data_IF_830202705483
#
_entry.id   IF_830202705483
#
_cell.length_a   1.000
_cell.length_b   1.000
_cell.length_c   1.000
_cell.angle_alpha   90.00
_cell.angle_beta   90.00
_cell.angle_gamma   90.00
#
_symmetry.space_group_name_H-M   'P 1'
#
loop_
_entity.id
_entity.type
_entity.pdbx_description
1 polymer ?
#
# COMPACT_ATOMS: atom_id res chain seq x y z
N UNK A 1 -25.54 9.75 53.75
CA UNK A 1 -25.29 8.37 53.01
C UNK A 1 -24.89 9.29 51.70
N UNK A 2 -23.88 9.71 51.91
CA UNK A 2 -23.38 10.67 50.42
C UNK A 2 -22.18 10.51 49.72
N UNK A 3 -21.66 9.08 50.20
CA UNK A 3 -19.99 9.13 50.29
C UNK A 3 -19.52 8.23 49.51
N UNK A 4 -20.82 6.73 49.30
CA UNK A 4 -20.45 5.11 48.71
C UNK A 4 -20.77 5.49 47.52
N UNK A 5 -21.63 6.74 46.61
CA UNK A 5 -22.04 6.87 45.56
C UNK A 5 -20.81 7.03 44.18
N UNK A 6 -20.31 7.25 44.96
CA UNK A 6 -19.51 8.34 43.81
C UNK A 6 -18.35 7.72 42.98
N UNK A 7 -17.74 6.39 43.86
CA UNK A 7 -16.47 5.35 43.44
C UNK A 7 -17.07 4.30 42.42
N UNK A 8 -18.26 3.83 42.54
CA UNK A 8 -18.62 3.10 41.42
C UNK A 8 -18.68 3.45 40.11
N UNK A 9 -19.11 4.70 40.01
CA UNK A 9 -19.25 5.14 38.56
C UNK A 9 -18.12 5.40 37.64
N UNK A 10 -17.36 5.53 38.60
CA UNK A 10 -15.86 5.84 37.36
C UNK A 10 -15.62 4.67 37.11
N UNK A 11 -15.65 3.76 37.90
CA UNK A 11 -15.17 2.06 37.58
C UNK A 11 -15.89 1.83 36.23
N UNK A 12 -17.62 1.92 36.65
CA UNK A 12 -18.50 1.36 35.16
C UNK A 12 -17.94 1.67 33.96
N UNK A 13 -17.34 3.04 33.79
CA UNK A 13 -16.86 3.75 32.76
C UNK A 13 -15.70 3.17 31.97
N UNK A 14 -14.68 2.66 33.06
CA UNK A 14 -14.02 2.32 32.10
C UNK A 14 -14.17 0.47 31.45
N UNK A 15 -15.39 0.24 32.01
CA UNK A 15 -16.18 -1.23 31.25
C UNK A 15 -16.47 -1.11 29.76
N UNK A 16 -16.52 0.25 29.38
CA UNK A 16 -17.50 0.45 28.17
C UNK A 16 -16.48 0.97 27.19
N UNK A 17 -15.12 1.02 27.40
CA UNK A 17 -14.49 1.35 26.47
C UNK A 17 -14.89 0.19 25.56
N UNK A 18 -15.20 0.10 24.46
CA UNK A 18 -14.97 -1.13 23.21
C UNK A 18 -13.63 -0.38 22.46
N UNK A 19 -12.48 -1.43 22.51
CA UNK A 19 -11.40 -1.37 21.87
C UNK A 19 -11.78 -1.42 20.65
N UNK A 20 -12.42 -0.27 20.12
CA UNK A 20 -12.34 -0.28 18.24
C UNK A 20 -10.81 -0.41 18.14
N UNK A 21 -9.95 -1.58 18.30
CA UNK A 21 -8.83 -1.77 17.53
C UNK A 21 -9.63 -2.02 16.06
N UNK A 22 -10.24 -1.29 15.35
CA UNK A 22 -10.62 -1.05 13.99
C UNK A 22 -9.16 -2.10 13.32
N UNK A 23 -9.77 -3.34 13.00
CA UNK A 23 -8.59 -4.27 12.15
C UNK A 23 -9.17 -3.72 10.65
N UNK A 24 -7.82 -2.84 10.55
CA UNK A 24 -7.76 -2.84 8.59
C UNK A 24 -7.30 -4.18 8.68
N UNK A 25 -7.91 -4.44 7.54
CA UNK A 25 -7.44 -6.02 6.83
C UNK A 25 -6.15 -5.92 6.50
N UNK A 26 -5.49 -7.10 6.62
CA UNK A 26 -3.65 -7.27 6.38
C UNK A 26 -3.86 -6.73 5.10
N UNK A 27 -2.83 -5.82 4.89
CA UNK A 27 -2.23 -5.66 3.54
C UNK A 27 -2.23 -6.68 2.41
N UNK A 28 -3.07 -6.75 0.98
CA UNK A 28 -2.95 -7.82 0.27
C UNK A 28 -1.65 -8.52 0.42
N UNK A 29 -1.11 -9.07 0.42
CA UNK A 29 -0.01 -9.95 0.23
C UNK A 29 0.54 -10.04 -0.89
N UNK A 30 1.91 -9.38 -1.18
CA UNK A 30 2.29 -9.06 -2.54
C UNK A 30 3.17 -10.25 -2.46
N UNK A 31 3.10 -11.36 -3.02
CA UNK A 31 4.07 -12.68 -2.90
C UNK A 31 5.23 -12.14 -3.84
N UNK A 32 5.43 -11.72 -5.03
CA UNK A 32 6.60 -11.42 -5.91
C UNK A 32 6.94 -10.31 -5.89
N UNK A 33 8.33 -10.40 -5.74
CA UNK A 33 8.96 -9.24 -6.46
C UNK A 33 10.06 -8.91 -7.13
N UNK A 34 10.38 -7.86 -7.90
CA UNK A 34 11.52 -7.91 -8.55
C UNK A 34 12.18 -6.14 -8.47
N UNK A 35 13.87 -6.12 -8.44
CA UNK A 35 13.95 -5.05 -8.94
C UNK A 35 14.04 -4.51 -10.60
N UNK A 36 13.73 -3.25 -10.68
CA UNK A 36 13.54 -2.97 -11.83
C UNK A 36 15.10 -1.91 -12.73
N UNK A 37 15.99 -1.83 -11.36
CA UNK A 37 17.62 -0.81 -11.64
C UNK A 37 18.52 -1.74 -11.09
N UNK A 38 19.52 -1.66 -11.52
CA UNK A 38 21.02 -2.19 -10.50
C UNK A 38 21.14 -1.80 -9.43
N UNK A 39 20.72 -0.41 -9.11
CA UNK A 39 20.76 0.02 -7.80
C UNK A 39 20.01 -0.23 -6.83
N UNK A 40 18.92 -0.79 -6.96
CA UNK A 40 17.56 -1.52 -6.23
C UNK A 40 17.03 -0.36 -5.91
N UNK A 41 17.23 0.66 -6.27
CA UNK A 41 16.17 2.23 -5.83
C UNK A 41 14.73 2.12 -5.97
N UNK A 42 14.17 1.06 -6.90
CA UNK A 42 12.70 0.87 -7.47
C UNK A 42 12.36 -0.60 -7.36
N UNK A 43 11.61 -0.84 -6.87
CA UNK A 43 11.07 -2.38 -6.73
C UNK A 43 9.37 -2.33 -7.45
N UNK A 44 9.43 -3.29 -8.35
CA UNK A 44 7.91 -4.36 -8.45
C UNK A 44 7.71 -5.24 -7.42
N UNK A 45 6.73 -4.81 -7.18
CA UNK A 45 5.96 -5.99 -5.97
C UNK A 45 4.61 -6.43 -6.75
N UNK A 46 4.06 -7.61 -6.98
CA UNK A 46 2.68 -8.01 -7.51
C UNK A 46 2.50 -9.21 -6.74
N UNK A 47 0.75 -9.33 -6.76
CA UNK A 47 0.11 -10.88 -6.81
C UNK A 47 -0.97 -10.66 -7.09
N UNK A 48 -1.69 -12.03 -7.78
CA UNK A 48 -3.05 -12.28 -7.76
C UNK A 48 -3.86 -12.33 -6.91
N UNK A 49 -4.40 -10.83 -7.04
CA UNK A 49 -5.77 -10.65 -6.08
C UNK A 49 -7.29 -11.66 -6.54
N UNK A 50 -7.40 -12.13 -7.45
CA UNK A 50 -8.21 -12.60 -8.04
C UNK A 50 -8.15 -13.35 -9.36
N UNK A 51 -8.15 -14.44 -9.55
CA UNK A 51 -8.30 -15.17 -11.04
C UNK A 51 -7.38 -14.34 -12.07
N UNK A 52 -7.73 -13.15 -12.52
CA UNK A 52 -7.82 -12.35 -13.60
C UNK A 52 -7.10 -11.17 -13.17
N UNK A 53 -7.39 -10.34 -11.71
CA UNK A 53 -6.30 -9.45 -11.58
C UNK A 53 -5.22 -9.61 -11.15
N UNK A 54 -4.39 -8.75 -11.29
CA UNK A 54 -2.84 -8.26 -10.74
C UNK A 54 -2.72 -6.83 -10.20
N UNK A 55 -2.53 -7.19 -8.92
CA UNK A 55 -1.94 -6.00 -7.98
C UNK A 55 -0.36 -5.70 -8.28
N UNK A 56 -0.44 -4.22 -8.50
CA UNK A 56 1.01 -3.64 -8.49
C UNK A 56 1.04 -3.04 -6.94
N UNK A 57 2.56 -2.99 -6.47
CA UNK A 57 2.95 -1.74 -5.70
C UNK A 57 4.39 -1.52 -6.34
N UNK A 58 4.30 -0.31 -6.15
CA UNK A 58 5.88 0.07 -6.96
C UNK A 58 6.85 1.16 -5.52
N UNK A 59 7.49 0.75 -4.85
CA UNK A 59 8.37 0.87 -3.72
C UNK A 59 9.49 1.63 -4.39
N UNK A 60 9.50 3.31 -4.54
CA UNK A 60 10.59 4.03 -5.02
C UNK A 60 11.40 4.63 -3.74
N UNK A 61 12.84 4.41 -4.20
CA UNK A 61 13.27 4.81 -2.68
C UNK A 61 14.27 6.40 -3.27
N UNK A 62 14.10 6.84 -4.56
CA UNK A 62 14.25 7.80 -5.11
C UNK A 62 13.71 8.87 -5.52
N UNK A 63 13.95 10.58 -6.32
CA UNK A 63 12.82 11.31 -7.06
C UNK A 63 13.34 10.44 -8.53
N UNK A 64 12.20 10.52 -9.27
CA UNK A 64 12.31 9.71 -10.53
C UNK A 64 11.35 9.00 -11.01
N UNK A 65 11.35 8.43 -12.17
CA UNK A 65 9.69 7.42 -12.33
C UNK A 65 10.64 6.49 -12.94
N UNK A 66 9.83 5.51 -13.23
CA UNK A 66 9.54 4.02 -13.98
C UNK A 66 8.12 3.57 -14.86
N UNK A 67 8.78 3.41 -16.64
CA UNK A 67 7.26 2.71 -17.00
C UNK A 67 7.73 1.22 -16.65
N UNK A 68 6.60 0.55 -16.83
CA UNK A 68 6.61 -0.67 -16.34
C UNK A 68 4.89 -1.12 -17.24
N UNK A 69 5.31 -1.86 -18.18
CA UNK A 69 4.04 -2.89 -18.70
C UNK A 69 4.24 -3.92 -19.38
N UNK A 70 2.81 -4.91 -19.85
CA UNK A 70 2.70 -5.83 -20.61
C UNK A 70 2.97 -5.67 -22.32
N UNK A 71 4.00 -6.66 -22.63
CA UNK A 71 4.35 -6.77 -24.11
C UNK A 71 4.71 -8.06 -24.16
N UNK A 72 4.33 -8.83 -25.42
CA UNK A 72 4.40 -10.29 -25.86
C UNK A 72 5.83 -10.77 -25.48
N UNK A 73 6.94 -10.16 -25.87
CA UNK A 73 8.31 -9.92 -25.82
C UNK A 73 9.33 -8.96 -25.06
N UNK A 74 8.72 -8.38 -24.31
CA UNK A 74 8.60 -7.63 -23.32
C UNK A 74 9.34 -6.18 -24.04
N UNK A 75 9.19 -5.72 -25.09
CA UNK A 75 9.45 -4.53 -25.84
C UNK A 75 8.81 -3.42 -25.28
N UNK A 76 8.97 -2.22 -25.45
CA UNK A 76 7.90 -0.69 -25.47
C UNK A 76 7.34 -0.76 -26.10
N UNK A 77 7.72 -0.68 -27.72
CA UNK A 77 6.42 -0.24 -28.48
C UNK A 77 5.37 -1.59 -28.57
N UNK A 78 4.24 -0.43 -28.54
CA UNK A 78 2.58 -0.97 -28.57
C UNK A 78 2.64 -1.90 -27.11
N UNK A 79 3.46 -1.83 -26.07
CA UNK A 79 2.81 -2.74 -25.00
C UNK A 79 1.67 -1.48 -24.19
N UNK A 80 0.95 -2.15 -23.37
CA UNK A 80 0.69 -1.10 -22.55
C UNK A 80 1.03 -0.71 -20.97
N UNK A 81 1.43 0.33 -20.75
CA UNK A 81 2.32 0.95 -19.90
C UNK A 81 1.62 1.65 -18.77
N UNK A 82 1.97 1.47 -17.51
CA UNK A 82 1.54 2.47 -16.35
C UNK A 82 3.45 3.15 -16.00
N UNK A 83 3.18 4.29 -16.31
CA UNK A 83 4.24 5.00 -15.92
C UNK A 83 4.43 5.61 -14.72
N UNK A 84 4.82 5.58 -13.50
CA UNK A 84 4.97 6.23 -12.11
C UNK A 84 6.18 7.15 -11.72
N UNK A 85 6.08 7.74 -10.19
CA UNK A 85 7.42 8.02 -10.03
C UNK A 85 7.18 9.23 -8.80
N UNK A 86 8.19 9.70 -8.10
CA UNK A 86 7.83 10.52 -7.24
C UNK A 86 8.64 11.86 -7.47
N UNK A 87 8.41 13.00 -7.72
CA UNK A 87 8.50 13.98 -7.97
C UNK A 87 9.58 14.69 -6.61
N UNK A 88 10.21 15.46 -7.35
CA UNK A 88 11.03 16.09 -6.13
C UNK A 88 10.79 16.73 -5.24
N UNK A 89 9.57 17.42 -5.12
CA UNK A 89 8.82 17.80 -4.18
C UNK A 89 8.12 16.28 -3.15
N UNK A 90 8.22 15.35 -3.17
CA UNK A 90 8.06 14.41 -2.77
C UNK A 90 6.07 13.53 -3.16
N UNK A 91 5.45 14.61 -4.40
CA UNK A 91 4.48 14.13 -4.53
C UNK A 91 4.47 13.05 -5.48
N UNK A 92 3.56 12.16 -5.75
CA UNK A 92 3.28 11.32 -7.02
C UNK A 92 2.87 11.16 -7.59
N UNK A 93 3.25 10.67 -8.86
CA UNK A 93 2.70 10.43 -10.24
C UNK A 93 2.45 9.18 -10.88
N UNK A 94 1.05 9.00 -11.44
CA UNK A 94 0.72 7.40 -12.34
C UNK A 94 0.07 8.25 -13.81
N UNK A 95 0.32 7.36 -14.39
CA UNK A 95 -0.48 7.45 -15.92
C UNK A 95 -0.27 5.85 -16.31
N UNK A 96 -1.50 6.10 -17.21
CA UNK A 96 -1.82 4.55 -17.89
C UNK A 96 -1.65 5.06 -19.49
N UNK A 97 -0.63 4.11 -20.52
CA UNK A 97 -0.57 4.64 -21.76
C UNK A 97 -0.86 3.55 -22.81
#
# INVERSE_FOLDING_TARGET
MAMFFSRMKKMLFLLFLPCFCSGQPPPPLLCFSTSLDPSSMFYLHWSHKERELLMFELHIHTTGGVASGFSPCGELPASHTVTGGVFPNGSIYFSVS
#
